data_IF_747319309687
#
_entry.id   IF_747319309687
#
_cell.length_a   1.000
_cell.length_b   1.000
_cell.length_c   1.000
_cell.angle_alpha   90.00
_cell.angle_beta   90.00
_cell.angle_gamma   90.00
#
_symmetry.space_group_name_H-M   'P 1'
#
loop_
_entity.id
_entity.type
_entity.pdbx_description
1 polymer ?
#
# COMPACT_ATOMS: atom_id res chain seq x y z
N UNK A 1 -8.28 27.94 6.29
CA UNK A 1 -7.86 26.41 7.06
C UNK A 1 -8.15 25.87 5.65
N UNK A 2 -7.29 25.38 4.93
CA UNK A 2 -7.16 25.02 3.43
C UNK A 2 -6.72 23.81 3.50
N UNK A 3 -7.20 22.49 2.60
CA UNK A 3 -7.14 21.17 2.74
C UNK A 3 -6.04 20.90 1.28
N UNK A 4 -4.68 20.65 1.43
CA UNK A 4 -4.21 20.51 0.82
C UNK A 4 -3.60 19.10 0.56
N UNK A 5 -3.83 18.47 -0.78
CA UNK A 5 -3.37 17.06 -0.66
C UNK A 5 -1.52 17.30 -0.75
N UNK A 6 -1.06 16.37 0.31
CA UNK A 6 0.20 15.89 0.64
C UNK A 6 1.54 14.58 -0.27
N UNK A 7 0.39 13.95 -0.50
CA UNK A 7 0.75 12.26 -0.94
C UNK A 7 0.54 11.67 -0.47
N UNK A 8 0.41 10.06 -1.37
CA UNK A 8 -0.18 8.72 -1.01
C UNK A 8 0.91 7.93 -0.85
N UNK A 9 0.75 7.25 0.40
CA UNK A 9 1.57 5.41 0.25
C UNK A 9 0.29 4.02 0.28
N UNK A 10 1.69 3.56 -0.22
CA UNK A 10 1.29 1.56 -0.58
C UNK A 10 1.55 1.15 0.55
N UNK A 11 1.15 0.68 1.41
CA UNK A 11 1.51 -0.13 2.58
C UNK A 11 1.12 -1.67 2.05
N UNK A 12 2.04 -2.44 2.07
CA UNK A 12 1.98 -3.31 1.76
C UNK A 12 1.97 -4.68 3.28
N UNK A 13 1.23 -5.75 3.25
CA UNK A 13 0.93 -6.35 4.16
C UNK A 13 1.15 -7.86 3.38
N UNK A 14 2.75 -8.37 4.03
CA UNK A 14 2.58 -10.18 3.28
C UNK A 14 2.99 -10.78 5.24
N UNK A 15 1.66 -12.01 4.91
CA UNK A 15 2.07 -12.75 6.48
C UNK A 15 3.66 -13.71 5.82
N UNK A 16 4.23 -14.64 6.64
CA UNK A 16 5.10 -15.07 6.79
C UNK A 16 4.56 -16.38 7.60
N UNK A 17 3.80 -17.16 7.28
CA UNK A 17 3.11 -18.13 7.58
C UNK A 17 4.09 -19.28 8.80
N UNK A 18 5.50 -19.75 7.73
CA UNK A 18 6.31 -20.61 8.43
C UNK A 18 6.92 -20.05 9.55
N UNK A 19 6.60 -18.07 9.94
CA UNK A 19 7.26 -17.96 11.28
C UNK A 19 6.75 -16.99 12.18
N UNK A 20 5.43 -17.23 11.63
CA UNK A 20 4.12 -16.89 12.25
C UNK A 20 4.35 -14.94 12.94
N UNK A 21 4.44 -14.71 11.08
CA UNK A 21 4.93 -13.23 11.28
C UNK A 21 3.94 -12.63 10.19
N UNK A 22 4.01 -10.74 10.86
CA UNK A 22 3.16 -9.82 9.54
C UNK A 22 4.87 -8.93 9.38
N UNK A 23 5.21 -8.94 7.77
CA UNK A 23 5.71 -7.69 7.50
C UNK A 23 5.04 -6.88 6.87
N UNK A 24 4.97 -5.98 7.14
CA UNK A 24 4.23 -4.81 7.04
C UNK A 24 5.91 -3.75 5.73
N UNK A 25 5.67 -3.70 4.71
CA UNK A 25 6.11 -2.69 3.99
C UNK A 25 5.41 -1.39 3.63
N UNK A 26 6.04 -0.22 3.68
CA UNK A 26 5.34 1.32 3.15
C UNK A 26 5.82 1.83 1.74
N UNK A 27 5.36 2.14 1.17
CA UNK A 27 6.09 2.77 -0.36
C UNK A 27 5.40 3.96 -0.15
N UNK A 28 6.22 5.11 0.05
CA UNK A 28 5.66 6.59 -0.31
C UNK A 28 5.79 6.86 -1.90
N UNK A 29 5.19 8.02 -2.24
CA UNK A 29 5.06 8.44 -3.66
C UNK A 29 3.75 7.61 -4.58
N UNK A 30 2.85 7.13 -3.65
CA UNK A 30 1.77 6.68 -5.07
C UNK A 30 0.96 7.65 -5.57
N UNK A 31 0.52 7.57 -6.68
CA UNK A 31 0.24 8.37 -7.38
C UNK A 31 -1.14 8.74 -6.37
N UNK A 32 -1.85 9.93 -7.07
CA UNK A 32 -3.11 10.53 -6.54
C UNK A 32 -4.23 9.91 -6.50
N UNK A 33 -4.61 9.04 -7.81
CA UNK A 33 -5.53 8.28 -8.39
C UNK A 33 -4.95 6.92 -8.76
N UNK A 34 -4.53 6.21 -7.83
CA UNK A 34 -4.79 4.65 -8.44
C UNK A 34 -5.96 4.12 -7.86
N UNK A 35 -6.69 3.42 -8.94
CA UNK A 35 -7.59 2.69 -9.12
C UNK A 35 -7.67 1.49 -8.21
N UNK A 36 -8.38 0.99 -7.79
CA UNK A 36 -8.65 0.07 -6.63
C UNK A 36 -8.24 -1.56 -8.09
N UNK A 37 -8.18 -1.16 -9.34
CA UNK A 37 -8.01 -2.32 -10.18
C UNK A 37 -6.78 -2.36 -10.08
N UNK A 38 -5.73 -1.21 -10.00
CA UNK A 38 -4.06 -0.74 -10.37
C UNK A 38 -3.63 -1.45 -9.00
N UNK A 39 -4.36 -0.99 -8.02
CA UNK A 39 -4.29 -2.00 -6.08
C UNK A 39 -4.07 -3.25 -6.47
N UNK A 40 -4.71 -3.80 -7.03
CA UNK A 40 -5.12 -5.46 -6.86
C UNK A 40 -4.30 -6.21 -7.93
N UNK A 41 -4.02 -5.45 -8.65
CA UNK A 41 -2.91 -6.15 -10.21
C UNK A 41 -1.26 -5.63 -9.64
N UNK A 42 -1.44 -4.73 -8.78
CA UNK A 42 -0.09 -4.88 -8.03
C UNK A 42 -0.55 -6.08 -6.97
N UNK A 43 -0.99 -6.27 -6.21
CA UNK A 43 -1.02 -6.95 -4.98
C UNK A 43 -0.84 -8.43 -5.86
N UNK A 44 -1.38 -8.62 -6.73
CA UNK A 44 -1.14 -9.72 -7.73
C UNK A 44 -0.07 -10.39 -7.91
N UNK A 45 0.46 -8.89 -8.60
CA UNK A 45 2.11 -8.65 -9.33
C UNK A 45 2.68 -9.13 -7.80
N UNK A 46 2.72 -8.74 -6.41
CA UNK A 46 3.53 -9.23 -5.20
C UNK A 46 3.31 -10.61 -5.46
N UNK A 47 2.67 -11.00 -5.23
CA UNK A 47 2.20 -12.22 -5.03
C UNK A 47 2.59 -13.28 -6.10
N UNK A 48 2.94 -13.16 -7.24
CA UNK A 48 3.51 -13.46 -8.12
C UNK A 48 4.99 -13.70 -7.96
N UNK A 49 5.65 -12.77 -6.94
CA UNK A 49 7.06 -12.75 -6.77
C UNK A 49 7.37 -12.89 -5.12
N UNK A 50 6.35 -13.20 -4.50
CA UNK A 50 6.54 -13.56 -3.49
C UNK A 50 6.43 -15.04 -2.82
N UNK A 51 7.21 -15.83 -2.41
CA UNK A 51 6.92 -17.08 -1.60
C UNK A 51 6.32 -16.76 -0.37
N UNK A 52 5.55 -15.87 0.41
CA UNK A 52 4.88 -15.63 0.82
C UNK A 52 3.18 -16.12 0.71
N UNK A 53 2.49 -16.69 1.93
CA UNK A 53 1.54 -17.24 1.40
C UNK A 53 -0.08 -16.31 1.33
N UNK A 54 0.37 -14.90 1.57
CA UNK A 54 -0.73 -13.97 1.68
C UNK A 54 -0.40 -12.38 1.56
N UNK A 55 -0.50 -11.64 0.22
CA UNK A 55 -0.17 -10.47 0.30
C UNK A 55 -1.28 -9.59 -0.18
N UNK A 56 -1.76 -8.36 0.87
CA UNK A 56 -2.76 -7.31 0.67
C UNK A 56 -2.26 -5.78 0.75
N UNK A 57 -2.30 -5.11 -0.17
CA UNK A 57 -1.75 -4.03 -0.65
C UNK A 57 -2.90 -3.00 -0.36
N UNK A 58 -3.11 -1.76 0.37
CA UNK A 58 -3.44 -0.65 1.18
C UNK A 58 -2.83 0.91 0.53
N UNK A 59 -4.21 1.95 -0.16
CA UNK A 59 -3.22 3.17 -0.39
C UNK A 59 -3.94 3.94 0.95
N UNK A 60 -2.90 4.55 1.15
CA UNK A 60 -3.30 5.81 2.33
C UNK A 60 -2.88 7.33 1.53
N UNK A 61 -3.97 8.02 1.61
CA UNK A 61 -3.99 9.61 1.22
C UNK A 61 -3.21 10.28 2.59
N UNK A 62 -2.71 11.01 2.35
CA UNK A 62 -1.94 12.19 3.60
C UNK A 62 -2.65 13.56 2.95
N UNK A 63 -3.03 14.10 4.02
CA UNK A 63 -3.65 15.52 3.08
C UNK A 63 -2.81 16.64 5.07
N UNK A 64 -2.93 17.98 4.62
CA UNK A 64 -2.23 18.68 5.38
C UNK A 64 -3.03 19.93 5.08
N UNK A 65 -3.43 20.37 6.71
CA UNK A 65 -4.29 21.95 6.70
C UNK A 65 -3.25 22.38 7.19
N UNK A 66 -3.16 23.79 6.54
CA UNK A 66 -2.55 25.08 6.18
C UNK A 66 -3.77 26.03 6.70
N UNK A 67 -3.61 26.89 7.81
CA UNK A 67 -3.98 27.94 8.06
C UNK A 67 -4.71 28.94 7.23
#
# INVERSE_FOLDING_TARGET
MIKEWSGNKVDVYLEDSANEKVIRRSFAGANQFLSDEQVTQFTNALDSVTDLPVSHSVVIEEYRYTK
#
